data_IF_109326229422
#
_entry.id   IF_109326229422
#
_cell.length_a   1.000
_cell.length_b   1.000
_cell.length_c   1.000
_cell.angle_alpha   90.00
_cell.angle_beta   90.00
_cell.angle_gamma   90.00
#
_symmetry.space_group_name_H-M   'P 1'
#
loop_
_entity.id
_entity.type
_entity.pdbx_description
1 polymer ?
#
# COMPACT_ATOMS: atom_id res chain seq x y z
N UNK A 1 -22.12 8.63 7.12
CA UNK A 1 -23.05 9.02 5.92
C UNK A 1 -22.08 8.38 4.25
N UNK A 2 -21.90 7.21 4.04
CA UNK A 2 -21.60 6.46 2.98
C UNK A 2 -21.47 7.26 1.67
N UNK A 3 -20.16 7.13 1.09
CA UNK A 3 -20.44 7.80 -0.24
C UNK A 3 -21.53 6.86 -1.11
N UNK A 4 -22.28 7.55 -1.70
CA UNK A 4 -23.81 7.86 -2.58
C UNK A 4 -23.14 7.33 -3.14
N UNK A 5 -24.42 6.23 -3.63
CA UNK A 5 -24.16 4.95 -5.26
C UNK A 5 -24.81 6.38 -6.47
N UNK A 6 -23.69 7.49 -6.61
CA UNK A 6 -23.22 7.78 -7.68
C UNK A 6 -21.99 9.01 -7.49
N UNK A 7 -20.77 8.56 -6.91
CA UNK A 7 -19.92 8.53 -6.45
C UNK A 7 -19.03 8.01 -7.39
N UNK A 8 -17.66 8.15 -8.11
CA UNK A 8 -16.52 7.49 -8.86
C UNK A 8 -16.32 5.49 -7.88
N UNK A 9 -17.21 6.13 -6.85
CA UNK A 9 -16.98 4.57 -6.19
C UNK A 9 -18.21 3.90 -6.15
N UNK A 10 -18.63 4.52 -6.58
CA UNK A 10 -20.50 3.67 -7.10
C UNK A 10 -20.00 2.76 -8.56
N UNK A 11 -18.83 3.70 -9.20
CA UNK A 11 -18.61 3.14 -10.06
C UNK A 11 -17.53 1.34 -10.02
N UNK A 12 -17.01 1.71 -8.99
CA UNK A 12 -16.71 0.53 -8.55
C UNK A 12 -17.22 -0.56 -7.78
N UNK A 13 -18.35 -0.14 -7.09
CA UNK A 13 -19.21 -1.40 -6.54
C UNK A 13 -20.35 -1.97 -8.27
N UNK A 14 -20.13 -0.95 -8.38
CA UNK A 14 -21.90 -1.96 -9.60
C UNK A 14 -21.37 -2.63 -10.70
N UNK A 15 -20.71 -2.33 -10.89
CA UNK A 15 -19.76 -3.76 -11.92
C UNK A 15 -18.52 -4.64 -11.56
N UNK A 16 -18.79 -5.12 -10.23
CA UNK A 16 -18.06 -5.95 -10.23
C UNK A 16 -16.43 -6.32 -9.16
N UNK A 17 -16.23 -5.09 -8.37
CA UNK A 17 -14.88 -5.39 -7.86
C UNK A 17 -14.12 -6.46 -7.09
N UNK A 18 -15.60 -7.50 -6.60
CA UNK A 18 -14.68 -8.45 -6.10
C UNK A 18 -14.41 -9.47 -7.06
N UNK A 19 -14.62 -9.37 -8.45
CA UNK A 19 -14.23 -10.62 -9.52
C UNK A 19 -12.78 -10.34 -10.56
N UNK A 20 -12.72 -8.59 -10.11
CA UNK A 20 -11.29 -8.08 -10.89
C UNK A 20 -10.02 -8.10 -10.37
N UNK A 21 -9.54 -8.83 -9.84
CA UNK A 21 -8.12 -8.72 -9.07
C UNK A 21 -8.05 -7.50 -8.40
N UNK A 22 -9.41 -6.63 -8.08
CA UNK A 22 -9.23 -5.40 -7.65
C UNK A 22 -8.55 -5.43 -6.38
N UNK A 23 -8.63 -6.63 -5.81
CA UNK A 23 -8.11 -7.33 -4.27
C UNK A 23 -6.53 -7.09 -4.10
N UNK A 24 -5.97 -6.90 -5.37
CA UNK A 24 -4.01 -6.60 -5.29
C UNK A 24 -4.55 -5.15 -5.33
N UNK A 25 -5.27 -3.93 -5.51
CA UNK A 25 -5.16 -3.09 -5.65
C UNK A 25 -5.88 -2.36 -3.73
N UNK A 26 -6.51 -3.21 -3.26
CA UNK A 26 -7.12 -2.99 -1.85
C UNK A 26 -5.61 -4.41 -1.28
N UNK A 27 -5.20 -4.73 -1.96
CA UNK A 27 -3.50 -5.63 -0.66
C UNK A 27 -3.00 -4.02 -1.00
N UNK A 28 -2.31 -3.49 -2.35
CA UNK A 28 -1.80 -2.13 -2.03
C UNK A 28 -2.08 -1.03 -1.30
N UNK A 29 -3.68 -0.87 -1.06
CA UNK A 29 -4.74 -0.16 -0.43
C UNK A 29 -4.59 -0.48 0.76
N UNK A 30 -4.54 -2.01 1.34
CA UNK A 30 -4.45 -2.59 2.47
C UNK A 30 -3.59 -2.56 3.09
N UNK A 31 -2.23 -2.75 2.79
CA UNK A 31 -0.77 -2.03 2.95
C UNK A 31 -0.33 -0.97 2.95
N UNK A 32 -0.88 0.20 2.22
CA UNK A 32 -0.58 1.78 2.40
C UNK A 32 -1.70 1.94 3.89
N UNK A 33 -3.14 1.28 4.39
CA UNK A 33 -3.70 1.34 5.16
C UNK A 33 -2.94 0.53 6.07
N UNK A 34 -2.06 -0.54 6.42
CA UNK A 34 -1.23 -0.88 7.17
C UNK A 34 -0.89 -0.29 8.38
N UNK A 35 -0.67 -0.64 9.77
CA UNK A 35 -0.47 -0.14 10.68
C UNK A 35 -1.44 1.27 11.17
N UNK A 36 -2.28 1.80 10.43
CA UNK A 36 -3.56 2.79 10.90
C UNK A 36 -5.15 2.06 11.70
N UNK A 37 -5.32 2.56 12.86
CA UNK A 37 -6.04 1.97 13.57
C UNK A 37 -7.12 3.09 12.99
N UNK A 38 -8.10 2.68 12.57
CA UNK A 38 -9.04 3.00 11.74
C UNK A 38 -10.25 3.27 12.96
N UNK A 39 -10.40 2.40 14.04
CA UNK A 39 -11.09 2.38 14.32
C UNK A 39 -10.93 3.12 15.98
N UNK A 40 -9.89 3.45 16.29
CA UNK A 40 -9.91 3.92 17.55
C UNK A 40 -9.33 6.03 17.52
N UNK A 41 -9.64 6.17 15.93
CA UNK A 41 -8.93 7.33 15.83
C UNK A 41 -10.43 8.15 15.05
N UNK A 42 -10.88 9.22 15.85
CA UNK A 42 -11.77 9.91 15.44
C UNK A 42 -11.46 11.19 14.02
N UNK A 43 -11.95 10.16 13.03
CA UNK A 43 -11.66 10.83 11.47
C UNK A 43 -13.12 11.89 11.36
N UNK A 44 -12.27 12.84 10.78
CA UNK A 44 -13.27 13.92 10.18
C UNK A 44 -12.99 13.32 8.28
N UNK A 45 -14.13 12.86 7.31
CA UNK A 45 -13.27 12.56 5.83
C UNK A 45 -14.41 13.60 5.14
N UNK A 46 -13.97 14.00 4.07
CA UNK A 46 -14.84 14.78 3.42
C UNK A 46 -15.56 13.75 2.12
N UNK A 47 -16.77 13.87 2.54
CA UNK A 47 -17.21 13.01 1.66
C UNK A 47 -17.08 13.68 -0.19
N UNK A 48 -17.40 12.90 -1.13
CA UNK A 48 -17.67 13.18 -2.31
C UNK A 48 -18.54 14.04 -2.42
N UNK A 49 -18.17 15.61 -3.54
CA UNK A 49 -19.35 16.33 -3.89
C UNK A 49 -20.44 15.39 -4.54
N UNK A 50 -21.68 15.37 -4.31
CA UNK A 50 -22.95 14.95 -5.37
C UNK A 50 -23.12 15.62 -6.19
N UNK A 51 -24.01 14.54 -6.65
CA UNK A 51 -24.47 14.92 -7.81
C UNK A 51 -25.18 16.57 -8.29
N UNK A 52 -25.12 16.68 -9.03
CA UNK A 52 -24.94 16.61 -10.64
C UNK A 52 -23.20 17.51 -11.00
N UNK A 53 -22.64 18.15 -10.06
CA UNK A 53 -20.66 18.15 -10.15
C UNK A 53 -19.91 17.19 -10.52
N UNK A 54 -20.21 16.30 -10.66
CA UNK A 54 -19.32 14.72 -11.34
C UNK A 54 -19.37 14.64 -12.22
N UNK A 55 -20.12 15.38 -13.64
CA UNK A 55 -19.39 15.42 -14.71
C UNK A 55 -18.44 16.39 -15.06
N UNK A 56 -17.73 17.01 -13.89
CA UNK A 56 -16.95 18.17 -13.78
C UNK A 56 -15.43 17.47 -12.84
N UNK A 57 -15.68 16.55 -12.09
CA UNK A 57 -14.51 16.16 -11.91
C UNK A 57 -13.93 15.12 -12.41
N UNK A 58 -12.96 15.41 -13.30
CA UNK A 58 -11.75 14.74 -13.75
C UNK A 58 -10.61 14.35 -12.90
N UNK A 59 -10.77 14.75 -11.49
CA UNK A 59 -9.54 14.64 -10.83
C UNK A 59 -10.20 14.71 -9.22
N UNK A 60 -10.28 13.26 -8.71
CA UNK A 60 -10.78 13.56 -7.66
C UNK A 60 -10.00 13.14 -6.56
N UNK A 61 -9.98 13.54 -5.74
CA UNK A 61 -9.33 13.08 -3.77
C UNK A 61 -9.99 13.76 -2.80
N UNK A 62 -10.16 12.00 -2.78
CA UNK A 62 -10.74 11.51 -1.42
C UNK A 62 -9.85 11.49 -0.24
N UNK A 63 -10.10 11.84 1.32
CA UNK A 63 -9.29 11.87 2.27
C UNK A 63 -9.67 12.13 3.49
N UNK A 64 -8.87 11.59 4.76
CA UNK A 64 -9.72 11.56 6.43
C UNK A 64 -8.39 11.99 6.39
N UNK A 65 -8.34 13.14 8.02
CA UNK A 65 -7.93 14.03 8.74
C UNK A 65 -8.61 13.33 10.16
N UNK A 66 -7.88 12.76 10.98
CA UNK A 66 -7.42 12.83 12.62
C UNK A 66 -8.28 13.83 12.68
N UNK A 67 -8.94 13.75 14.01
CA UNK A 67 -9.59 14.79 14.46
C UNK A 67 -8.24 15.99 15.53
N UNK A 68 -7.43 15.26 15.69
CA UNK A 68 -5.77 16.12 16.55
C UNK A 68 -5.74 17.00 15.33
N UNK A 69 -6.07 16.89 14.24
CA UNK A 69 -5.67 16.98 12.68
C UNK A 69 -3.54 17.36 12.52
N UNK A 70 -2.85 15.93 13.01
CA UNK A 70 -1.85 16.07 13.21
C UNK A 70 -1.53 14.36 11.92
N UNK A 71 -2.53 14.21 11.56
CA UNK A 71 -2.45 13.26 10.69
C UNK A 71 -3.42 12.84 9.59
N UNK A 72 -2.99 12.67 8.24
CA UNK A 72 -4.28 12.72 6.98
C UNK A 72 -3.81 11.67 6.22
N UNK A 73 -4.67 11.18 5.68
CA UNK A 73 -4.43 10.20 4.43
C UNK A 73 -5.52 10.26 3.17
N UNK A 74 -5.31 10.00 1.68
CA UNK A 74 -6.27 10.11 1.23
C UNK A 74 -5.30 9.84 -0.15
N UNK A 75 -6.53 9.58 -0.88
CA UNK A 75 -6.40 8.93 -2.35
C UNK A 75 -6.65 9.60 -3.44
N UNK A 76 -6.11 9.95 -4.63
CA UNK A 76 -6.05 10.76 -5.76
C UNK A 76 -6.51 9.67 -7.07
N UNK A 77 -7.71 10.41 -7.29
CA UNK A 77 -8.08 9.58 -8.62
C UNK A 77 -8.11 10.03 -10.08
N UNK A 78 -7.80 9.76 -11.15
CA UNK A 78 -8.15 10.20 -12.46
C UNK A 78 -8.94 9.88 -12.83
N UNK A 79 -10.44 9.95 -13.11
CA UNK A 79 -11.43 9.91 -13.59
C UNK A 79 -11.38 9.89 -15.21
N UNK A 80 -10.83 10.15 -16.11
CA UNK A 80 -10.33 10.52 -16.84
C UNK A 80 -9.40 9.63 -17.86
N UNK A 81 -9.14 8.50 -16.36
CA UNK A 81 -7.96 7.56 -17.46
C UNK A 81 -8.02 6.01 -17.73
N UNK A 82 -9.21 5.65 -16.89
CA UNK A 82 -9.24 4.28 -16.65
C UNK A 82 -9.66 3.25 -17.94
N UNK A 83 -10.36 3.65 -18.76
CA UNK A 83 -10.57 3.01 -19.72
C UNK A 83 -9.16 3.03 -21.09
N UNK A 84 -8.45 3.67 -21.61
CA UNK A 84 -7.66 3.91 -22.52
C UNK A 84 -6.61 3.56 -22.37
N UNK A 85 -6.33 2.80 -21.18
CA UNK A 85 -5.01 1.95 -20.52
C UNK A 85 -5.15 0.36 -20.98
N UNK A 86 -6.44 0.08 -21.04
CA UNK A 86 -6.24 -1.50 -21.42
C UNK A 86 -6.76 -1.23 -23.03
N UNK A 87 -7.04 -0.22 -23.68
CA UNK A 87 -6.96 -0.34 -24.81
C UNK A 87 -5.62 -1.43 -25.75
N UNK A 88 -4.58 -0.85 -25.12
CA UNK A 88 -3.24 -1.42 -25.64
C UNK A 88 -3.07 -2.38 -25.18
N UNK A 89 -3.38 -2.97 -23.89
CA UNK A 89 -3.47 -4.13 -22.81
C UNK A 89 -4.62 -5.29 -22.94
N UNK A 90 -5.40 -4.54 -23.59
CA UNK A 90 -6.93 -5.79 -23.86
C UNK A 90 -7.28 -6.02 -25.28
N UNK A 91 -6.89 -6.96 -25.80
CA UNK A 91 -7.81 -7.22 -27.57
C UNK A 91 -9.27 -6.88 -27.24
N UNK A 92 -10.34 -7.27 -26.42
CA UNK A 92 -11.37 -7.05 -26.12
C UNK A 92 -11.92 -5.51 -26.17
N UNK A 93 -11.00 -4.86 -24.47
CA UNK A 93 -11.01 -3.08 -24.86
C UNK A 93 -10.99 -2.56 -26.32
N UNK A 94 -10.05 -3.05 -26.77
CA UNK A 94 -9.39 -2.52 -28.18
C UNK A 94 -10.74 -2.58 -29.24
N UNK A 95 -11.08 -3.86 -29.31
CA UNK A 95 -12.83 -4.03 -29.99
C UNK A 95 -13.70 -3.47 -30.00
N UNK A 96 -13.88 -2.68 -28.31
CA UNK A 96 -15.07 -2.28 -28.12
C UNK A 96 -14.74 -0.63 -28.12
N UNK A 97 -13.40 -0.42 -28.15
CA UNK A 97 -13.10 1.23 -28.33
C UNK A 97 -13.20 1.52 -30.21
N UNK A 98 -13.04 0.71 -31.15
CA UNK A 98 -12.53 0.48 -32.90
C UNK A 98 -13.44 0.11 -33.15
N UNK A 99 -14.61 -0.82 -32.71
CA UNK A 99 -15.78 -1.33 -33.34
C UNK A 99 -16.95 -0.85 -33.05
N UNK A 100 -16.68 0.26 -31.67
CA UNK A 100 -17.85 0.42 -30.62
C UNK A 100 -19.10 -0.25 -30.76
N UNK A 101 -18.74 -1.88 -30.78
CA UNK A 101 -19.25 -2.73 -30.29
C UNK A 101 -18.40 -4.19 -29.99
N UNK A 102 -19.02 -4.81 -29.03
CA UNK A 102 -18.43 -6.12 -28.62
C UNK A 102 -18.80 -7.24 -30.46
N UNK A 103 -17.81 -7.02 -31.31
CA UNK A 103 -17.58 -8.03 -32.60
C UNK A 103 -17.27 -9.70 -32.18
N UNK A 104 -17.26 -10.06 -31.14
CA UNK A 104 -16.97 -11.57 -30.80
C UNK A 104 -17.10 -11.46 -29.13
N UNK A 105 -17.78 -12.23 -28.18
CA UNK A 105 -17.59 -12.83 -26.69
C UNK A 105 -16.32 -12.71 -26.45
N UNK A 106 -15.75 -11.60 -25.60
CA UNK A 106 -14.41 -11.45 -25.12
C UNK A 106 -14.39 -12.08 -23.76
N UNK A 107 -13.38 -12.91 -23.44
CA UNK A 107 -13.41 -12.74 -22.30
C UNK A 107 -12.52 -12.19 -21.29
N UNK A 108 -13.23 -10.86 -20.89
CA UNK A 108 -12.19 -9.79 -19.87
C UNK A 108 -11.37 -10.51 -19.41
N UNK A 109 -10.03 -9.43 -18.73
CA UNK A 109 -9.09 -10.46 -18.15
C UNK A 109 -9.19 -10.84 -16.41
N UNK A 110 -10.74 -10.65 -16.64
CA UNK A 110 -11.24 -11.07 -15.19
C UNK A 110 -11.95 -12.11 -15.11
N UNK A 111 -11.71 -12.73 -16.17
CA UNK A 111 -12.95 -14.30 -16.91
C UNK A 111 -14.20 -13.90 -16.81
N UNK A 112 -15.12 -12.44 -16.72
CA UNK A 112 -16.29 -12.37 -17.07
C UNK A 112 -16.37 -12.56 -19.01
N UNK A 113 -17.75 -13.44 -19.06
CA UNK A 113 -18.31 -13.32 -20.92
C UNK A 113 -18.72 -11.98 -21.52
N UNK A 114 -18.17 -10.93 -22.05
CA UNK A 114 -18.45 -9.83 -22.71
C UNK A 114 -19.05 -10.43 -23.51
N UNK A 115 -20.29 -10.35 -24.10
CA UNK A 115 -21.23 -11.33 -25.43
C UNK A 115 -21.77 -9.77 -25.81
N UNK A 116 -21.60 -10.01 -27.47
CA UNK A 116 -21.88 -8.90 -28.59
C UNK A 116 -23.38 -8.06 -27.77
N UNK A 117 -23.17 -7.43 -27.43
CA UNK A 117 -24.66 -6.62 -27.52
C UNK A 117 -25.00 -5.56 -28.77
N UNK A 118 -26.34 -5.96 -29.33
CA UNK A 118 -26.51 -5.20 -30.27
C UNK A 118 -26.83 -3.46 -30.25
N UNK A 119 -27.37 -3.09 -29.03
CA UNK A 119 -27.62 -2.07 -28.69
C UNK A 119 -26.68 -1.30 -27.71
N UNK A 120 -25.73 -1.89 -26.94
CA UNK A 120 -24.53 -1.10 -26.21
C UNK A 120 -23.86 0.40 -27.55
N UNK A 121 -24.06 1.70 -27.55
CA UNK A 121 -23.39 2.39 -28.49
C UNK A 121 -22.44 2.58 -27.28
N UNK A 122 -21.05 1.82 -27.95
CA UNK A 122 -19.68 2.40 -27.55
C UNK A 122 -19.41 3.47 -28.28
N UNK A 123 -20.03 4.32 -29.64
CA UNK A 123 -19.42 5.42 -29.83
C UNK A 123 -19.06 6.40 -29.49
N UNK A 124 -19.21 6.75 -27.78
CA UNK A 124 -18.70 7.58 -27.25
C UNK A 124 -17.65 7.50 -26.79
N UNK A 125 -16.43 7.78 -27.40
CA UNK A 125 -14.84 8.43 -26.95
C UNK A 125 -14.86 8.84 -25.93
N UNK A 126 -15.95 9.41 -25.61
CA UNK A 126 -16.03 10.11 -24.17
C UNK A 126 -16.88 9.71 -22.95
N UNK A 127 -15.69 9.28 -22.27
CA UNK A 127 -16.21 8.89 -20.94
C UNK A 127 -17.39 9.71 -20.37
N UNK A 128 -17.68 9.52 -19.42
CA UNK A 128 -18.59 10.86 -18.62
C UNK A 128 -17.89 11.97 -18.20
N UNK A 129 -16.91 11.51 -18.11
CA UNK A 129 -15.60 12.60 -17.48
C UNK A 129 -14.93 13.67 -19.15
N UNK A 130 -15.19 13.13 -20.17
CA UNK A 130 -14.85 13.90 -21.77
C UNK A 130 -13.22 12.87 -22.25
N UNK A 131 -13.50 13.92 -23.15
CA UNK A 131 -11.91 13.16 -24.08
C UNK A 131 -10.79 13.05 -24.32
N UNK A 132 -10.69 13.40 -23.17
CA UNK A 132 -8.95 13.64 -22.88
C UNK A 132 -8.32 13.44 -21.73
N UNK A 133 -7.78 12.51 -21.45
CA UNK A 133 -7.14 12.34 -20.04
C UNK A 133 -6.74 13.87 -19.39
N UNK A 134 -7.05 13.47 -18.24
CA UNK A 134 -6.50 14.69 -17.55
C UNK A 134 -4.98 14.72 -17.67
N UNK A 135 -4.10 15.86 -17.64
CA UNK A 135 -2.83 15.45 -16.88
C UNK A 135 -2.94 16.10 -15.33
N UNK A 136 -2.67 14.67 -14.55
CA UNK A 136 -2.45 15.07 -13.09
C UNK A 136 -1.22 15.75 -12.36
N UNK A 137 -0.09 15.37 -13.41
CA UNK A 137 1.31 16.41 -12.66
C UNK A 137 1.33 17.14 -12.18
N UNK A 138 1.76 17.79 -11.48
CA UNK A 138 1.31 19.79 -11.12
C UNK A 138 0.37 20.14 -10.75
N UNK A 139 -1.02 18.94 -10.92
CA UNK A 139 -2.01 19.50 -10.52
C UNK A 139 -1.94 19.59 -9.06
N UNK A 140 -2.22 20.82 -8.72
CA UNK A 140 -2.81 20.95 -6.80
C UNK A 140 -3.90 20.24 -6.13
N UNK A 141 -3.77 19.12 -5.27
CA UNK A 141 -4.75 18.59 -4.65
C UNK A 141 -5.15 19.32 -3.23
N UNK A 142 -6.21 19.68 -2.99
CA UNK A 142 -6.86 20.51 -1.62
C UNK A 142 -6.94 19.48 -0.53
N UNK A 143 -5.89 19.28 0.11
CA UNK A 143 -6.10 18.87 1.80
C UNK A 143 -6.58 20.27 2.95
N UNK A 144 -7.73 20.15 3.74
CA UNK A 144 -8.33 20.84 4.52
C UNK A 144 -8.61 20.03 5.48
N UNK A 145 -8.63 20.79 6.94
CA UNK A 145 -8.94 20.72 8.27
C UNK A 145 -7.62 20.35 8.65
N UNK A 146 -6.95 20.63 8.29
CA UNK A 146 -5.24 20.34 9.30
C UNK A 146 -5.15 21.50 10.60
N UNK A 147 -4.26 21.69 11.16
CA UNK A 147 -3.92 22.86 11.85
C UNK A 147 -3.70 23.92 11.09
N UNK A 148 -4.34 25.25 11.35
CA UNK A 148 -3.85 26.32 10.53
C UNK A 148 -2.82 27.00 11.11
N UNK A 149 -2.14 28.08 10.75
CA UNK A 149 -1.21 28.73 10.41
C UNK A 149 -1.35 29.77 11.05
N UNK A 150 -1.28 30.56 12.38
CA UNK A 150 -1.54 31.79 12.52
C UNK A 150 -0.17 32.13 13.87
N UNK A 151 0.20 33.55 12.96
CA UNK A 151 1.53 33.99 13.31
C UNK A 151 2.41 34.06 12.27
N UNK A 152 3.78 33.85 13.30
CA UNK A 152 5.03 34.06 12.33
C UNK A 152 5.08 32.56 12.30
N UNK A 153 5.09 31.88 13.41
CA UNK A 153 5.21 30.23 13.07
C UNK A 153 4.23 29.77 12.56
N UNK A 154 4.82 28.20 11.26
CA UNK A 154 3.91 27.69 10.40
C UNK A 154 3.89 26.25 10.93
N UNK A 155 2.26 25.81 10.74
CA UNK A 155 2.38 24.50 10.53
C UNK A 155 2.99 23.51 9.83
N UNK A 156 3.91 22.67 10.09
CA UNK A 156 4.74 21.93 9.28
C UNK A 156 4.36 20.45 8.65
N UNK A 157 3.59 19.69 7.76
CA UNK A 157 3.89 18.58 7.80
C UNK A 157 4.72 17.68 6.34
N UNK A 158 5.12 16.74 6.88
CA UNK A 158 5.77 15.91 5.72
C UNK A 158 4.37 14.95 5.17
N UNK A 159 4.38 15.03 3.01
CA UNK A 159 3.28 14.53 2.75
C UNK A 159 4.30 13.31 1.89
N UNK A 160 3.76 11.79 2.07
CA UNK A 160 4.30 10.75 1.46
C UNK A 160 3.30 10.23 0.53
N UNK A 161 4.43 10.30 -0.75
CA UNK A 161 2.98 9.81 -1.89
C UNK A 161 3.93 8.27 -2.14
N UNK A 162 2.79 7.69 -2.56
CA UNK A 162 2.46 6.08 -2.92
C UNK A 162 2.08 6.14 -4.17
N UNK A 163 2.91 5.33 -5.13
CA UNK A 163 2.22 4.61 -6.47
C UNK A 163 1.06 3.74 -6.17
N UNK A 164 0.03 3.52 -6.75
CA UNK A 164 -1.19 2.95 -6.41
C UNK A 164 -1.59 1.54 -7.61
N UNK A 165 -0.19 1.23 -8.29
CA UNK A 165 -0.23 0.65 -10.00
C UNK A 165 1.18 0.19 -9.93
N UNK A 166 1.03 -1.48 -10.16
CA UNK A 166 2.38 -2.04 -10.83
C UNK A 166 3.34 -1.90 -10.01
N UNK A 167 3.05 -1.64 -8.63
CA UNK A 167 4.83 -1.62 -7.62
C UNK A 167 4.54 -2.76 -6.52
N UNK A 168 5.14 -3.68 -6.33
CA UNK A 168 5.48 -4.85 -5.11
C UNK A 168 5.58 -3.85 -4.09
N UNK A 169 4.52 -4.35 -3.15
CA UNK A 169 4.29 -3.48 -1.78
C UNK A 169 5.78 -2.86 -1.39
N UNK A 170 7.08 -3.54 -1.80
CA UNK A 170 8.30 -3.25 -1.08
C UNK A 170 8.73 -1.42 -1.89
N UNK A 171 7.96 -1.47 -2.78
CA UNK A 171 8.23 -0.38 -3.69
C UNK A 171 7.31 0.81 -4.34
N UNK A 172 6.00 0.69 -2.91
CA UNK A 172 4.98 1.79 -3.12
C UNK A 172 5.30 3.18 -3.03
N UNK A 173 6.47 3.35 -2.37
CA UNK A 173 6.73 4.79 -2.13
C UNK A 173 7.95 5.12 -3.02
N UNK A 174 7.20 6.31 -3.63
CA UNK A 174 7.35 7.15 -4.56
C UNK A 174 8.37 8.13 -4.32
N UNK A 175 8.10 9.00 -3.11
CA UNK A 175 8.32 10.43 -3.03
C UNK A 175 7.84 11.06 -1.84
N UNK A 176 8.64 12.09 -1.07
CA UNK A 176 8.35 12.39 0.22
C UNK A 176 8.44 14.25 -0.02
N UNK A 177 7.21 15.19 0.39
CA UNK A 177 7.34 16.71 0.36
C UNK A 177 7.36 17.19 1.44
N UNK A 178 7.92 18.32 2.01
CA UNK A 178 7.45 19.07 3.46
C UNK A 178 6.76 20.20 3.05
N UNK A 179 5.62 20.61 3.06
CA UNK A 179 4.88 21.27 3.16
C UNK A 179 4.08 22.00 4.82
N UNK A 180 3.96 23.60 4.69
CA UNK A 180 3.08 24.26 5.80
C UNK A 180 1.81 24.81 5.19
N UNK A 181 0.88 24.11 5.97
CA UNK A 181 -0.75 24.77 5.90
C UNK A 181 -0.61 26.47 5.94
N UNK A 182 -1.38 26.70 5.28
CA UNK A 182 -2.12 28.13 5.48
C UNK A 182 -3.26 28.61 6.17
N UNK A 183 -3.59 29.62 6.42
CA UNK A 183 -3.93 30.07 7.59
C UNK A 183 -5.31 29.21 8.51
N UNK A 184 -6.23 28.70 7.14
CA UNK A 184 -7.33 27.79 6.96
C UNK A 184 -6.62 26.28 7.34
N UNK A 185 -5.78 25.86 7.19
CA UNK A 185 -5.30 24.69 7.70
C UNK A 185 -5.64 23.77 6.00
N UNK A 186 -5.34 24.33 5.18
CA UNK A 186 -5.55 23.65 3.87
C UNK A 186 -3.73 23.68 3.61
N UNK A 187 -3.49 22.49 2.80
CA UNK A 187 -2.28 21.86 2.24
C UNK A 187 -2.45 21.73 0.64
N UNK A 188 -1.83 22.53 -0.46
CA UNK A 188 -1.88 21.97 -1.91
C UNK A 188 -0.91 21.50 -2.30
N UNK A 189 -0.30 20.22 -2.03
CA UNK A 189 0.78 19.59 -2.87
C UNK A 189 0.37 19.50 -3.95
N UNK A 190 1.31 20.18 -4.63
CA UNK A 190 1.67 19.49 -6.05
C UNK A 190 2.46 18.04 -6.55
N UNK A 191 1.88 16.94 -7.42
CA UNK A 191 2.67 16.06 -7.30
C UNK A 191 3.70 16.10 -8.72
N UNK A 192 4.74 15.46 -8.81
CA UNK A 192 5.86 15.59 -9.51
C UNK A 192 6.12 14.17 -9.97
N UNK A 193 5.19 13.22 -10.71
CA UNK A 193 5.43 11.68 -10.56
C UNK A 193 6.47 12.23 -12.21
N UNK A 194 7.12 11.00 -12.07
CA UNK A 194 7.91 10.83 -13.38
C UNK A 194 6.98 9.79 -14.07
N UNK A 195 6.52 9.11 -13.31
CA UNK A 195 5.57 7.59 -14.15
C UNK A 195 3.83 8.97 -14.64
N UNK A 196 3.36 8.40 -15.55
CA UNK A 196 2.27 8.87 -16.25
C UNK A 196 0.68 8.43 -15.15
N UNK A 197 1.22 8.12 -13.60
CA UNK A 197 0.14 6.96 -12.96
C UNK A 197 -0.97 8.27 -13.10
N UNK A 198 -2.05 8.01 -12.95
CA UNK A 198 -2.84 8.66 -12.59
C UNK A 198 -3.43 9.05 -11.10
N UNK A 199 -3.44 7.80 -10.55
CA UNK A 199 -3.65 7.50 -9.09
C UNK A 199 -2.41 7.51 -8.60
N UNK A 200 -2.96 7.95 -7.24
CA UNK A 200 -1.57 7.61 -5.90
C UNK A 200 -2.38 7.80 -4.70
N UNK A 201 -2.15 7.00 -4.19
CA UNK A 201 -2.14 7.74 -2.15
C UNK A 201 -1.38 8.73 -1.63
N UNK A 202 -1.37 9.28 -0.64
CA UNK A 202 -1.15 9.46 0.31
C UNK A 202 -0.88 10.28 1.86
N UNK A 203 0.10 10.42 2.59
CA UNK A 203 -0.08 10.11 3.84
C UNK A 203 0.60 11.09 4.36
N UNK A 204 -0.20 12.06 5.52
CA UNK A 204 0.16 13.61 5.66
C UNK A 204 0.79 13.42 7.28
N UNK A 205 1.86 14.00 7.77
CA UNK A 205 2.31 13.68 9.21
C UNK A 205 2.76 14.89 9.60
N UNK A 206 1.82 15.45 11.06
CA UNK A 206 2.66 16.65 11.37
C UNK A 206 3.82 16.57 11.83
N UNK A 207 5.00 18.04 11.52
CA UNK A 207 6.07 18.00 11.99
C UNK A 207 6.61 18.69 13.40
N UNK A 208 5.35 19.14 13.58
CA UNK A 208 5.69 20.57 14.66
C UNK A 208 5.03 21.84 13.97
N UNK A 209 5.25 23.15 14.82
CA UNK A 209 5.20 24.46 14.46
C UNK A 209 6.58 24.97 14.90
N UNK A 210 7.16 25.87 13.35
CA UNK A 210 8.58 26.30 13.18
C UNK A 210 7.86 27.30 12.23
N UNK A 211 9.34 28.21 12.66
CA UNK A 211 9.45 29.21 11.50
C UNK A 211 9.88 28.98 10.26
N UNK A 212 10.69 28.20 10.47
CA UNK A 212 11.29 27.79 9.08
C UNK A 212 11.22 26.07 8.61
N UNK A 213 11.47 26.24 7.42
CA UNK A 213 11.35 24.07 7.27
C UNK A 213 11.93 23.37 8.20
N UNK A 214 11.78 22.66 8.77
CA UNK A 214 11.90 21.66 9.73
C UNK A 214 12.87 20.38 9.04
N UNK A 215 12.66 20.71 7.86
CA UNK A 215 13.66 18.95 7.02
C UNK A 215 15.10 19.49 7.26
N UNK A 216 15.91 20.44 7.68
CA UNK A 216 17.27 20.14 7.91
C UNK A 216 17.41 19.51 9.47
N UNK A 217 16.44 20.09 10.12
CA UNK A 217 16.43 19.37 11.89
C UNK A 217 15.94 18.18 12.04
N UNK A 218 15.08 17.88 11.35
CA UNK A 218 14.78 15.85 10.97
C UNK A 218 15.86 15.51 10.62
N UNK A 219 16.67 15.33 9.20
CA UNK A 219 17.35 15.01 8.55
C UNK A 219 18.90 14.78 9.98
N UNK A 220 18.94 15.74 11.09
CA UNK A 220 20.08 15.87 11.85
C UNK A 220 19.56 14.62 13.07
N UNK A 221 18.27 15.24 13.55
CA UNK A 221 17.82 13.93 14.48
C UNK A 221 17.64 12.80 13.87
N UNK A 222 17.53 12.25 12.92
CA UNK A 222 17.28 11.34 11.90
C UNK A 222 18.89 10.61 11.95
N UNK A 223 19.83 11.63 11.87
CA UNK A 223 21.26 10.87 11.44
C UNK A 223 21.90 10.54 13.08
N UNK A 224 21.72 11.28 14.13
CA UNK A 224 21.46 11.46 15.20
C UNK A 224 21.28 10.12 15.83
N UNK A 225 19.79 9.54 15.77
CA UNK A 225 19.15 8.39 15.89
C UNK A 225 19.93 7.16 15.43
N UNK A 226 20.07 7.52 14.05
CA UNK A 226 21.01 6.20 13.64
C UNK A 226 22.46 5.55 14.05
N UNK A 227 23.02 6.99 14.67
CA UNK A 227 24.50 7.16 15.14
C UNK A 227 24.18 6.39 16.95
N UNK A 228 22.81 6.29 17.49
CA UNK A 228 22.61 5.88 18.45
C UNK A 228 22.18 4.42 18.62
N UNK A 229 21.71 4.16 17.46
CA UNK A 229 21.45 2.77 17.49
C UNK A 229 22.75 1.58 16.43
N UNK A 230 23.94 2.45 16.10
CA UNK A 230 25.09 2.19 16.03
C UNK A 230 25.37 1.29 17.18
N UNK A 231 25.41 0.32 17.66
CA UNK A 231 25.72 -0.64 18.34
C UNK A 231 27.04 0.05 19.31
N UNK A 232 26.44 0.87 20.32
CA UNK A 232 27.09 0.90 21.39
C UNK A 232 28.09 0.46 21.67
N UNK A 233 27.73 -1.39 21.71
CA UNK A 233 28.54 -2.22 22.30
C UNK A 233 29.68 -2.99 21.53
N UNK A 234 29.68 -2.22 20.05
CA UNK A 234 30.49 -2.56 19.05
C UNK A 234 31.51 -1.55 19.53
N UNK A 235 31.11 0.09 19.57
CA UNK A 235 32.36 1.09 19.91
C UNK A 235 32.98 0.69 21.71
N UNK A 236 32.27 -0.36 22.57
CA UNK A 236 32.51 -0.09 23.76
C UNK A 236 33.28 -1.58 23.38
N UNK A 237 33.46 -2.60 22.87
CA UNK A 237 34.24 -3.36 22.85
C UNK A 237 36.09 -2.89 22.85
N UNK A 238 36.11 -1.92 22.72
CA UNK A 238 37.48 -1.42 22.21
C UNK A 238 37.45 -0.13 23.94
N UNK A 239 37.28 -0.37 24.45
CA UNK A 239 37.39 0.55 25.87
C UNK A 239 36.79 -0.08 26.98
N UNK A 240 37.97 -0.75 28.09
CA UNK A 240 37.45 -1.19 28.94
C UNK A 240 36.67 -0.64 30.16
N UNK A 241 36.40 -1.93 30.90
CA UNK A 241 36.14 -1.75 32.31
C UNK A 241 35.20 -0.91 33.04
N UNK A 242 34.12 -0.89 33.68
CA UNK A 242 33.66 -0.63 35.22
C UNK A 242 32.71 0.56 34.48
N UNK A 243 31.44 0.94 34.75
CA UNK A 243 30.58 1.23 35.73
C UNK A 243 28.78 0.51 35.50
N UNK A 244 28.11 0.44 36.55
CA UNK A 244 27.17 -0.34 36.33
C UNK A 244 26.23 1.06 35.94
N UNK A 245 24.79 1.21 35.60
CA UNK A 245 24.01 1.98 35.37
C UNK A 245 22.85 1.12 35.66
N UNK A 246 21.74 1.84 36.52
CA UNK A 246 20.02 1.97 36.80
C UNK A 246 19.44 1.51 35.63
N UNK A 247 18.86 0.51 35.69
CA UNK A 247 17.78 0.06 34.48
C UNK A 247 16.24 0.90 35.07
N UNK A 248 15.82 1.42 34.09
CA UNK A 248 14.57 2.07 34.55
C UNK A 248 13.47 1.61 33.62
N UNK A 249 12.72 0.58 34.33
CA UNK A 249 11.89 -0.23 33.46
C UNK A 249 10.82 0.63 32.36
N UNK A 250 11.24 0.86 31.12
CA UNK A 250 9.82 1.09 30.68
C UNK A 250 8.97 -0.41 29.93
N UNK A 251 7.78 0.07 30.36
CA UNK A 251 6.60 -1.10 29.77
C UNK A 251 6.73 -0.97 28.48
N UNK A 252 7.32 -1.28 27.52
CA UNK A 252 6.36 -0.91 25.63
C UNK A 252 5.75 -2.05 25.80
N UNK A 253 4.21 -1.47 25.76
CA UNK A 253 2.85 -2.25 25.77
C UNK A 253 2.97 -2.68 24.06
N UNK A 254 3.46 -3.09 23.79
CA UNK A 254 3.68 -3.85 22.34
C UNK A 254 1.84 -4.99 21.90
N UNK A 255 1.58 -3.86 21.37
CA UNK A 255 0.18 -4.95 20.83
C UNK A 255 0.65 -5.77 19.49
N UNK A 256 0.08 -6.84 19.19
CA UNK A 256 0.59 -7.60 18.34
C UNK A 256 -0.17 -7.16 17.04
N UNK A 257 0.72 -7.03 15.91
CA UNK A 257 0.06 -6.59 14.64
C UNK A 257 0.35 -8.28 14.10
N UNK A 258 -1.00 -7.82 13.99
CA UNK A 258 -2.04 -8.96 12.89
C UNK A 258 -1.72 -8.81 11.48
N UNK A 259 -0.19 -9.19 11.11
CA UNK A 259 0.21 -9.72 10.20
C UNK A 259 -0.49 -10.76 9.16
N UNK A 260 -1.36 -10.72 8.40
CA UNK A 260 -2.19 -11.62 7.61
C UNK A 260 -1.23 -12.59 6.92
N UNK A 261 -0.26 -13.73 7.53
CA UNK A 261 0.78 -13.80 7.30
C UNK A 261 0.55 -14.96 5.99
N UNK A 262 0.43 -14.23 4.78
CA UNK A 262 0.10 -14.81 3.21
C UNK A 262 1.07 -16.44 3.15
N UNK A 263 1.68 -16.73 3.70
CA UNK A 263 2.16 -18.36 4.34
C UNK A 263 2.44 -18.85 5.79
N UNK A 264 1.60 -19.93 5.85
CA UNK A 264 1.47 -20.54 7.02
C UNK A 264 2.82 -21.89 6.86
N UNK A 265 2.70 -22.08 8.01
CA UNK A 265 3.73 -23.53 8.41
C UNK A 265 2.75 -24.03 9.96
N UNK A 266 2.40 -25.07 9.50
CA UNK A 266 1.68 -26.07 10.71
C UNK A 266 2.46 -27.36 11.09
N UNK A 267 1.80 -28.30 11.69
CA UNK A 267 2.52 -28.12 13.28
C UNK A 267 3.64 -27.15 13.46
N UNK A 268 3.76 -26.05 14.24
CA UNK A 268 5.27 -26.16 14.73
C UNK A 268 5.37 -25.70 16.32
N UNK A 269 5.84 -26.40 16.74
CA UNK A 269 7.24 -27.32 16.63
C UNK A 269 5.99 -28.55 16.12
N UNK A 270 6.74 -29.11 15.65
CA UNK A 270 6.37 -31.03 14.26
C UNK A 270 7.32 -31.56 14.77
N UNK A 271 6.36 -33.11 14.97
CA UNK A 271 7.25 -34.35 14.80
C UNK A 271 7.77 -35.00 13.84
N UNK A 272 8.07 -34.19 13.08
CA UNK A 272 8.78 -34.47 11.73
C UNK A 272 7.71 -34.52 10.39
N UNK A 273 6.63 -34.25 10.33
CA UNK A 273 5.83 -33.69 9.74
C UNK A 273 4.90 -32.42 9.73
N UNK A 274 5.26 -31.80 8.33
CA UNK A 274 4.77 -30.03 8.57
C UNK A 274 3.86 -30.07 7.12
N UNK A 275 2.76 -28.91 7.08
CA UNK A 275 2.13 -28.47 6.12
C UNK A 275 2.42 -27.20 6.10
N UNK A 276 2.85 -26.56 4.95
CA UNK A 276 3.27 -25.48 4.00
C UNK A 276 1.59 -24.98 3.46
N UNK A 277 0.71 -24.25 4.39
CA UNK A 277 -0.08 -23.13 3.57
C UNK A 277 0.43 -21.95 3.19
N UNK A 278 -0.15 -21.40 1.77
CA UNK A 278 -0.10 -20.32 1.13
C UNK A 278 -1.07 -19.74 0.23
N UNK A 279 -1.91 -18.79 -0.02
CA UNK A 279 -2.84 -18.46 -0.88
C UNK A 279 -2.40 -19.02 -2.34
N UNK A 280 -1.17 -18.66 -2.49
CA UNK A 280 -0.82 -19.06 -4.14
C UNK A 280 0.59 -19.96 -4.59
N UNK A 281 0.56 -20.78 -5.48
CA UNK A 281 1.08 -21.95 -5.57
C UNK A 281 2.49 -22.04 -5.10
N UNK A 282 3.09 -22.48 -4.47
CA UNK A 282 4.51 -22.70 -3.51
C UNK A 282 5.08 -22.86 -4.87
N UNK A 283 6.44 -22.25 -5.46
CA UNK A 283 7.85 -22.98 -5.95
C UNK A 283 8.35 -23.58 -5.48
N UNK A 284 9.33 -23.05 -4.82
CA UNK A 284 9.99 -23.49 -3.71
C UNK A 284 10.17 -23.90 -2.10
N UNK A 285 10.56 -24.88 -1.88
CA UNK A 285 10.06 -24.71 -0.24
C UNK A 285 12.03 -24.96 0.38
N UNK A 286 12.92 -24.34 1.14
CA UNK A 286 14.07 -24.61 0.91
C UNK A 286 14.37 -24.44 2.99
N UNK A 287 15.12 -25.77 3.65
CA UNK A 287 14.99 -26.13 4.94
C UNK A 287 16.57 -25.91 5.05
N UNK A 288 16.97 -25.05 5.89
CA UNK A 288 18.42 -24.27 6.36
C UNK A 288 18.65 -24.96 7.90
N UNK A 289 20.02 -25.45 8.21
CA UNK A 289 20.27 -25.30 9.83
C UNK A 289 20.52 -23.86 10.01
N UNK A 290 20.85 -23.70 11.38
CA UNK A 290 21.13 -22.49 12.05
C UNK A 290 22.39 -21.98 11.29
N UNK A 291 23.47 -22.77 11.34
CA UNK A 291 24.63 -22.37 9.92
C UNK A 291 25.26 -22.40 8.94
N UNK A 292 23.11 -22.15 8.67
CA UNK A 292 22.86 -21.48 6.90
C UNK A 292 23.02 -22.76 5.84
N UNK A 293 23.79 -24.03 6.38
CA UNK A 293 23.40 -25.16 5.58
C UNK A 293 21.80 -25.35 5.22
N UNK A 294 22.05 -26.01 3.36
CA UNK A 294 20.98 -26.39 3.31
C UNK A 294 21.15 -27.84 3.59
N UNK A 295 20.04 -28.06 4.32
CA UNK A 295 19.31 -29.27 4.52
C UNK A 295 18.43 -30.41 3.59
N UNK A 296 17.35 -29.55 3.10
CA UNK A 296 16.43 -30.02 2.23
C UNK A 296 15.63 -29.01 1.35
N UNK A 297 15.39 -29.76 0.42
CA UNK A 297 14.49 -28.77 -1.18
C UNK A 297 13.80 -29.51 -1.81
N UNK A 298 12.93 -29.03 -1.82
CA UNK A 298 11.41 -29.09 -2.81
C UNK A 298 10.69 -28.28 -3.83
N UNK A 299 10.17 -28.66 -5.17
CA UNK A 299 9.56 -27.81 -5.80
C UNK A 299 8.14 -28.37 -5.97
N UNK A 300 7.62 -27.82 -4.99
CA UNK A 300 5.88 -28.45 -5.20
C UNK A 300 4.73 -28.04 -5.90
N UNK A 301 5.01 -26.56 -7.05
CA UNK A 301 3.98 -25.85 -7.35
C UNK A 301 2.91 -26.36 -6.90
N UNK A 302 2.24 -26.65 -5.35
CA UNK A 302 1.28 -26.51 -5.28
C UNK A 302 0.56 -25.57 -3.83
N UNK A 303 -0.67 -25.06 -3.41
CA UNK A 303 -0.57 -23.71 -2.75
C UNK A 303 -1.16 -24.41 -0.97
N UNK A 304 -0.72 -26.15 -1.27
CA UNK A 304 -0.67 -26.93 -0.09
C UNK A 304 0.56 -27.82 0.38
N UNK A 305 1.23 -28.15 0.87
CA UNK A 305 2.10 -28.96 0.79
C UNK A 305 2.76 -29.37 2.35
N UNK A 306 2.55 -31.01 2.44
CA UNK A 306 2.85 -31.97 3.72
C UNK A 306 4.61 -31.86 3.45
N UNK A 307 5.37 -32.01 4.06
CA UNK A 307 6.77 -32.34 4.01
C UNK A 307 6.84 -33.03 5.10
N UNK A 308 7.61 -34.72 4.60
CA UNK A 308 8.38 -34.90 5.44
C UNK A 308 9.74 -34.85 6.15
N UNK A 309 10.28 -34.55 7.27
CA UNK A 309 11.47 -33.80 7.74
C UNK A 309 11.68 -34.99 8.46
N UNK A 310 11.23 -36.52 8.72
CA UNK A 310 11.65 -37.18 10.31
C UNK A 310 13.09 -37.32 9.64
N UNK A 311 14.06 -37.04 9.00
CA UNK A 311 15.37 -37.76 8.60
C UNK A 311 16.17 -36.09 9.39
N UNK A 312 15.58 -35.03 10.13
CA UNK A 312 16.49 -34.02 10.55
C UNK A 312 16.29 -34.62 12.09
N UNK A 313 17.16 -34.37 12.76
CA UNK A 313 17.36 -34.62 14.04
C UNK A 313 16.18 -33.15 14.85
N UNK A 314 16.08 -33.28 15.94
CA UNK A 314 14.91 -32.25 16.43
C UNK A 314 15.95 -31.01 16.78
N UNK A 315 15.17 -30.19 16.56
CA UNK A 315 16.03 -28.79 16.91
C UNK A 315 15.38 -27.49 15.89
N UNK A 316 16.11 -26.54 16.46
CA UNK A 316 15.83 -25.20 15.44
C UNK A 316 16.28 -25.60 14.13
N UNK A 317 15.32 -24.66 13.27
CA UNK A 317 15.49 -24.96 11.36
C UNK A 317 15.12 -23.21 10.84
N UNK A 318 15.53 -22.80 9.96
CA UNK A 318 15.16 -21.59 9.01
C UNK A 318 14.17 -22.28 8.08
N UNK A 319 13.18 -21.89 7.51
CA UNK A 319 12.72 -22.66 6.49
C UNK A 319 12.36 -21.48 5.39
N UNK A 320 12.47 -21.23 4.11
CA UNK A 320 12.42 -20.26 3.38
C UNK A 320 11.69 -21.35 1.86
N UNK A 321 10.47 -20.50 1.96
CA UNK A 321 9.85 -20.31 0.90
C UNK A 321 8.83 -19.56 -0.06
N UNK A 322 9.26 -20.05 -1.39
CA UNK A 322 9.32 -18.99 -2.38
C UNK A 322 7.79 -19.21 -3.11
N UNK A 323 7.15 -18.20 -2.80
CA UNK A 323 6.08 -18.00 -3.85
C UNK A 323 5.61 -16.32 -4.82
N UNK A 324 5.41 -17.21 -5.60
CA UNK A 324 5.34 -16.16 -6.47
C UNK A 324 6.75 -15.08 -6.88
N UNK A 325 7.81 -15.85 -6.67
CA UNK A 325 8.98 -14.75 -6.96
C UNK A 325 9.55 -14.26 -5.61
N UNK A 326 8.75 -14.30 -4.68
CA UNK A 326 9.25 -14.01 -2.96
C UNK A 326 9.64 -14.47 -1.82
N UNK A 327 10.03 -14.43 -1.32
CA UNK A 327 10.44 -15.80 -0.38
C UNK A 327 10.07 -15.03 1.01
N UNK A 328 9.54 -16.17 1.85
CA UNK A 328 8.93 -16.04 3.15
C UNK A 328 9.79 -16.91 4.00
N UNK A 329 10.40 -16.59 5.29
CA UNK A 329 11.32 -16.84 6.28
C UNK A 329 10.23 -16.85 7.27
N UNK A 330 10.21 -18.51 7.90
CA UNK A 330 9.78 -19.10 9.07
C UNK A 330 10.52 -19.72 9.58
N UNK A 331 11.01 -19.82 11.06
CA UNK A 331 10.96 -20.63 12.26
C UNK A 331 10.44 -21.71 12.22
N UNK A 332 11.61 -22.80 12.27
CA UNK A 332 10.78 -24.77 12.40
C UNK A 332 11.49 -25.05 13.65
N UNK A 333 10.80 -25.52 14.48
CA UNK A 333 11.26 -26.68 15.01
C UNK A 333 10.80 -27.74 15.23
N UNK A 334 11.85 -29.00 15.22
CA UNK A 334 10.89 -30.36 15.20
C UNK A 334 11.28 -31.26 16.52
N UNK A 335 10.65 -32.03 16.98
CA UNK A 335 10.38 -32.10 18.25
C UNK A 335 11.08 -34.14 18.00
#
# INVERSE_FOLDING_TARGET
MHGNLSSGLHWWWDRGIFLKQYDNYFKYLSNFLTGVNYQNFEYKYKSWKSFPLIKYMRIENFYMVRKNKEWAMGWVHNATYRWRNFYNSSPCIRSVVDNQSLNYTCIAEDGTLLEPSSSDNYSDHTDYYGNNVSNIVNKPIKIKGLKGAWGWKKHWYRIDFYQTQNVSPSNMFSYSLTQHTNISGTLKPAITLKSPSPDYAYKVTYLGKYHNNPNARIAQDSLLQSIDTLDVDTIKKVSNRRNKPVVSDSQEVSYPFMQLESVSVFPNPSYGFVTVKALEPIQTITVYSLQGKILYTMRPFASTVQLSLQTLPPGPYLMAILVQNHYYFKKLIIE
#
